data_IF_561891774316
#
_entry.id   IF_561891774316
#
_cell.length_a   1.000
_cell.length_b   1.000
_cell.length_c   1.000
_cell.angle_alpha   90.00
_cell.angle_beta   90.00
_cell.angle_gamma   90.00
#
_symmetry.space_group_name_H-M   'P 1'
#
loop_
_entity.id
_entity.type
_entity.pdbx_description
1 polymer ?
#
# COMPACT_ATOMS: atom_id res chain seq x y z
N UNK A 1 -7.24 9.87 3.77
CA UNK A 1 -8.63 9.60 3.08
C UNK A 1 -8.43 7.91 3.60
N UNK A 2 -9.79 7.31 3.53
CA UNK A 2 -10.49 6.33 4.28
C UNK A 2 -10.73 5.39 3.16
N UNK A 3 -10.50 3.66 3.19
CA UNK A 3 -10.65 3.01 1.74
C UNK A 3 -10.88 1.76 2.75
N UNK A 4 -11.15 1.10 1.38
CA UNK A 4 -11.44 -0.96 2.26
C UNK A 4 -9.98 -1.39 2.72
N UNK A 5 -10.06 -1.44 3.98
CA UNK A 5 -9.12 -2.34 4.58
C UNK A 5 -9.41 -4.08 4.83
N UNK A 6 -8.03 -4.97 4.44
CA UNK A 6 -7.92 -5.89 4.55
C UNK A 6 -8.43 -6.46 6.10
N UNK A 7 -9.60 -7.27 6.31
CA UNK A 7 -10.05 -7.72 7.41
C UNK A 7 -9.33 -9.16 7.60
N UNK A 8 -8.20 -9.35 7.00
CA UNK A 8 -7.43 -10.94 7.31
C UNK A 8 -6.72 -10.52 8.69
N UNK A 9 -7.24 -10.31 10.16
CA UNK A 9 -6.15 -10.42 11.19
C UNK A 9 -4.66 -10.55 11.07
N UNK A 10 -4.70 -12.01 9.99
CA UNK A 10 -3.30 -12.73 10.30
C UNK A 10 -2.53 -10.99 9.75
N UNK A 11 -2.49 -10.60 8.88
CA UNK A 11 -2.43 -9.49 7.91
C UNK A 11 -2.28 -7.71 8.32
N UNK A 12 -2.64 -8.12 9.76
CA UNK A 12 -2.26 -6.51 10.51
C UNK A 12 -1.08 -6.61 10.94
N UNK A 13 -0.55 -5.40 11.11
CA UNK A 13 0.64 -5.17 11.50
C UNK A 13 0.05 -5.01 12.87
N UNK A 14 1.02 -6.01 13.79
CA UNK A 14 0.40 -5.79 15.47
C UNK A 14 0.92 -4.44 15.96
N UNK A 15 0.48 -4.04 17.04
CA UNK A 15 0.59 -3.35 17.63
C UNK A 15 1.96 -3.22 18.27
N UNK A 16 2.78 -2.30 18.48
CA UNK A 16 4.22 -2.54 19.44
C UNK A 16 3.31 -2.76 20.64
N UNK A 17 4.61 -3.42 21.52
CA UNK A 17 4.81 -3.50 23.27
C UNK A 17 4.07 -2.29 23.98
N UNK A 18 2.82 -2.29 24.70
CA UNK A 18 2.35 -1.25 25.59
C UNK A 18 1.66 -0.03 24.58
N UNK A 19 1.84 -0.26 23.38
CA UNK A 19 0.32 0.74 22.56
C UNK A 19 -0.18 0.43 21.73
N UNK A 20 -1.04 1.13 21.09
CA UNK A 20 -2.31 0.95 20.52
C UNK A 20 -2.37 0.96 19.13
N UNK A 21 -0.81 1.26 18.28
CA UNK A 21 -0.57 1.68 17.29
C UNK A 21 0.77 0.57 16.77
N UNK A 22 1.20 -0.11 15.66
CA UNK A 22 2.57 -0.51 15.34
C UNK A 22 3.19 0.49 15.14
N UNK A 23 4.57 0.04 15.45
CA UNK A 23 5.91 0.69 14.77
C UNK A 23 6.29 -0.58 13.82
N UNK A 24 6.91 0.10 12.75
CA UNK A 24 7.30 -1.43 11.80
C UNK A 24 8.82 -0.17 11.41
N UNK A 25 9.57 -1.32 11.31
CA UNK A 25 11.02 -0.94 11.19
C UNK A 25 10.71 -0.98 9.32
N UNK A 26 11.43 -0.50 9.03
CA UNK A 26 12.22 -0.48 7.29
C UNK A 26 13.43 -0.06 6.92
N UNK A 27 13.65 -0.28 5.73
CA UNK A 27 15.22 -0.74 5.18
C UNK A 27 14.72 0.09 3.81
N UNK A 28 15.67 1.07 3.59
CA UNK A 28 16.08 1.69 2.28
C UNK A 28 17.32 1.34 1.80
N UNK A 29 17.14 0.68 0.46
CA UNK A 29 18.53 0.29 -0.71
C UNK A 29 18.89 1.62 -1.25
N UNK A 30 19.97 1.49 -1.17
CA UNK A 30 21.07 2.51 -1.70
C UNK A 30 19.98 3.69 -2.93
N UNK A 31 19.56 2.45 -4.17
CA UNK A 31 19.31 2.63 -5.38
C UNK A 31 17.76 3.02 -5.65
N UNK A 32 17.21 2.43 -4.19
CA UNK A 32 15.57 3.27 -3.94
C UNK A 32 15.39 4.58 -2.83
N UNK A 33 16.88 4.91 -2.52
CA UNK A 33 16.87 6.38 -1.76
C UNK A 33 16.21 7.71 -2.29
N UNK A 34 15.16 7.55 -2.54
CA UNK A 34 14.99 8.84 -3.08
C UNK A 34 14.00 9.94 -2.06
N UNK A 35 14.19 11.04 -2.43
CA UNK A 35 13.65 12.03 -1.50
C UNK A 35 12.16 11.67 -1.08
N UNK A 36 11.69 11.31 -2.11
CA UNK A 36 9.76 11.18 -2.02
C UNK A 36 9.20 9.69 -1.42
N UNK A 37 10.54 8.88 -1.40
CA UNK A 37 10.37 7.81 -0.40
C UNK A 37 10.38 8.35 0.79
N UNK A 38 11.47 8.83 0.97
CA UNK A 38 12.22 9.13 2.85
C UNK A 38 10.52 10.23 2.79
N UNK A 39 10.22 11.20 2.11
CA UNK A 39 9.06 11.98 2.59
C UNK A 39 7.08 10.78 2.49
N UNK A 40 7.74 10.04 1.94
CA UNK A 40 6.28 9.25 2.08
C UNK A 40 5.63 8.88 3.49
N UNK A 41 7.43 8.13 4.23
CA UNK A 41 7.06 7.40 5.32
C UNK A 41 6.97 8.31 6.48
N UNK A 42 7.77 9.82 5.97
CA UNK A 42 7.43 10.78 6.85
C UNK A 42 6.16 11.25 7.33
N UNK A 43 5.51 12.03 5.57
CA UNK A 43 3.84 12.17 5.86
C UNK A 43 2.64 11.23 6.55
N UNK A 44 3.37 10.23 6.40
CA UNK A 44 2.33 9.00 6.75
C UNK A 44 2.15 9.01 8.39
N UNK A 45 3.46 8.92 8.99
CA UNK A 45 3.99 8.81 10.23
C UNK A 45 3.35 10.38 11.12
N UNK A 46 3.23 10.99 10.26
CA UNK A 46 2.78 12.58 10.98
C UNK A 46 1.57 12.37 10.96
N UNK A 47 0.64 12.00 9.75
CA UNK A 47 -0.79 12.06 9.94
C UNK A 47 -1.33 10.80 10.29
N UNK A 48 -0.97 9.83 10.58
CA UNK A 48 -1.33 8.49 11.22
C UNK A 48 -0.83 8.51 12.73
N UNK A 49 -1.29 7.60 13.49
CA UNK A 49 -1.03 7.18 14.27
C UNK A 49 0.56 5.98 14.20
N UNK A 50 0.50 5.77 13.48
CA UNK A 50 1.52 4.46 12.83
C UNK A 50 3.27 5.12 12.64
N UNK A 51 4.06 4.16 13.22
CA UNK A 51 5.55 4.50 13.05
C UNK A 51 6.51 4.05 12.35
N UNK A 52 7.10 4.26 11.96
CA UNK A 52 8.57 4.29 11.17
C UNK A 52 10.00 3.85 11.59
N UNK A 53 10.32 2.73 11.91
CA UNK A 53 11.62 3.08 12.32
C UNK A 53 12.78 2.57 10.75
N UNK A 54 13.80 3.78 10.86
CA UNK A 54 14.71 3.27 9.07
C UNK A 54 15.36 2.32 10.15
N UNK A 55 15.93 1.13 10.02
CA UNK A 55 17.27 0.27 9.71
C UNK A 55 17.74 0.69 8.70
N UNK A 56 19.34 0.56 9.14
CA UNK A 56 20.69 0.33 8.42
C UNK A 56 21.07 -1.08 7.72
N UNK A 57 20.34 -2.25 8.38
CA UNK A 57 20.54 -3.29 7.57
C UNK A 57 19.12 -4.15 6.71
N UNK A 58 19.00 -4.80 5.87
CA UNK A 58 18.06 -5.44 4.97
C UNK A 58 16.86 -6.15 6.15
N UNK A 59 16.24 -6.51 6.31
CA UNK A 59 14.84 -7.26 6.94
C UNK A 59 15.20 -8.62 5.75
N UNK A 60 15.25 -9.65 7.01
CA UNK A 60 15.06 -10.97 6.30
C UNK A 60 15.28 -12.30 7.44
N UNK A 61 14.21 -12.95 6.38
CA UNK A 61 14.03 -14.22 7.32
C UNK A 61 12.60 -14.37 7.67
N UNK A 62 12.44 -14.79 8.89
CA UNK A 62 10.82 -14.53 9.48
C UNK A 62 10.75 -13.40 10.47
N UNK A 63 11.51 -11.86 10.21
CA UNK A 63 11.67 -10.70 10.84
C UNK A 63 10.29 -9.80 9.90
N UNK A 64 9.17 -9.71 10.44
CA UNK A 64 8.39 -8.35 9.84
C UNK A 64 8.93 -7.08 9.46
N UNK A 65 8.63 -6.56 8.74
CA UNK A 65 8.86 -5.09 8.52
C UNK A 65 9.05 -5.17 6.86
N UNK A 66 9.53 -3.69 5.88
CA UNK A 66 9.23 -3.55 5.04
C UNK A 66 11.05 -3.06 4.37
N UNK A 67 11.21 -3.56 3.13
CA UNK A 67 12.12 -3.65 2.35
C UNK A 67 11.57 -3.13 1.38
N UNK A 68 12.23 -1.47 1.12
CA UNK A 68 12.03 -0.76 -0.13
C UNK A 68 13.57 -1.30 -0.93
N UNK A 69 13.15 -1.33 -2.19
CA UNK A 69 14.20 -1.97 -3.21
C UNK A 69 14.00 -1.50 -4.67
N UNK A 70 15.06 -0.88 -4.92
CA UNK A 70 15.44 -0.95 -6.28
C UNK A 70 15.07 -1.61 -7.47
N UNK A 71 14.25 -1.56 -8.44
CA UNK A 71 13.91 -2.07 -9.84
C UNK A 71 13.07 -1.37 -11.02
N UNK A 72 14.25 -1.28 -11.44
CA UNK A 72 13.94 -0.92 -13.05
C UNK A 72 12.95 0.21 -13.10
N UNK A 73 12.21 -0.25 -14.22
CA UNK A 73 10.86 0.37 -14.46
C UNK A 73 9.26 0.31 -13.89
N UNK A 74 9.52 -1.16 -13.04
CA UNK A 74 8.54 -1.41 -11.99
C UNK A 74 8.38 -0.94 -11.10
N UNK A 75 6.86 -0.26 -10.18
CA UNK A 75 6.77 0.06 -8.98
C UNK A 75 5.17 -0.81 -8.49
N UNK A 76 5.46 -1.53 -7.41
CA UNK A 76 4.37 -2.41 -7.05
C UNK A 76 5.19 -2.85 -5.07
N UNK A 77 4.55 -3.29 -4.65
CA UNK A 77 4.28 -4.27 -3.59
C UNK A 77 3.83 -5.74 -3.79
N UNK A 78 4.18 -6.34 -3.30
CA UNK A 78 4.35 -8.22 -3.79
C UNK A 78 2.99 -8.29 -2.84
N UNK A 79 2.89 -7.61 -1.26
CA UNK A 79 2.15 -8.07 -0.48
C UNK A 79 1.35 -7.05 0.21
N UNK A 80 -0.14 -7.24 0.14
CA UNK A 80 -0.66 -5.82 0.96
C UNK A 80 -1.03 -6.08 2.22
N UNK A 81 -1.24 -5.64 3.54
CA UNK A 81 -1.26 -6.00 4.57
C UNK A 81 0.05 -6.60 4.91
N UNK A 82 0.38 -6.88 6.31
CA UNK A 82 1.63 -7.55 6.78
C UNK A 82 1.92 -8.75 6.35
N UNK A 83 3.30 -9.19 5.47
CA UNK A 83 3.31 -10.88 5.20
C UNK A 83 3.74 -11.85 6.43
N UNK A 84 3.06 -12.89 6.63
CA UNK A 84 3.33 -13.21 7.68
C UNK A 84 4.44 -14.09 7.41
N UNK A 85 4.86 -14.38 6.53
CA UNK A 85 6.10 -15.68 6.16
C UNK A 85 7.41 -14.66 6.07
N UNK A 86 7.14 -13.56 6.42
CA UNK A 86 8.50 -12.60 6.73
C UNK A 86 8.09 -11.01 6.22
N UNK A 87 9.42 -10.47 5.66
CA UNK A 87 9.57 -9.11 5.16
C UNK A 87 8.57 -8.26 4.46
N UNK A 88 7.79 -7.59 4.24
CA UNK A 88 6.85 -6.63 2.50
C UNK A 88 7.78 -6.37 2.37
N UNK A 89 7.86 -6.22 0.67
CA UNK A 89 9.04 -5.77 -0.29
C UNK A 89 7.74 -4.81 -1.13
N UNK A 90 8.85 -3.64 -0.96
CA UNK A 90 8.46 -2.43 -2.03
C UNK A 90 9.30 -2.13 -3.11
N UNK A 91 8.04 -2.42 -4.45
CA UNK A 91 9.84 -2.05 -5.65
C UNK A 91 9.52 -0.65 -6.07
N UNK A 92 10.79 0.08 -5.85
CA UNK A 92 10.51 1.42 -6.59
C UNK A 92 11.47 1.34 -7.83
N UNK A 93 11.13 1.96 -8.89
CA UNK A 93 11.34 2.18 -10.60
C UNK A 93 11.69 3.88 -10.91
N UNK A 94 12.00 4.04 -11.86
CA UNK A 94 12.32 4.99 -12.53
C UNK A 94 10.96 5.79 -12.87
N UNK A 95 10.18 4.92 -13.11
CA UNK A 95 8.93 5.27 -13.31
C UNK A 95 8.03 6.23 -12.49
N UNK A 96 8.30 5.59 -11.15
CA UNK A 96 7.39 6.21 -9.80
C UNK A 96 7.98 7.10 -8.67
N UNK A 97 9.70 7.11 -9.31
CA UNK A 97 10.18 8.19 -8.00
C UNK A 97 10.55 9.34 -7.70
N UNK A 98 9.81 10.11 -9.04
CA UNK A 98 9.25 11.23 -8.68
C UNK A 98 7.47 11.96 -8.00
N UNK A 99 6.86 10.36 -7.87
CA UNK A 99 5.72 10.96 -7.15
C UNK A 99 5.78 10.53 -5.96
N UNK A 100 5.67 11.55 -5.08
CA UNK A 100 5.63 11.04 -2.95
C UNK A 100 4.38 9.95 -2.99
N UNK A 101 3.23 10.87 -4.03
CA UNK A 101 1.88 10.40 -3.82
C UNK A 101 2.01 8.67 -4.12
N UNK A 102 2.48 8.81 -5.49
CA UNK A 102 2.50 6.70 -5.88
C UNK A 102 3.47 5.98 -4.73
N UNK A 103 4.15 6.48 -4.15
CA UNK A 103 4.91 5.62 -2.89
C UNK A 103 4.23 5.40 -1.63
N UNK A 104 3.40 6.83 -1.67
CA UNK A 104 2.34 6.07 -0.72
C UNK A 104 1.78 5.39 -0.58
N UNK A 105 0.65 5.58 -2.02
CA UNK A 105 -0.10 4.15 -2.28
C UNK A 105 0.73 3.00 -1.80
N UNK A 106 1.70 2.74 -2.26
CA UNK A 106 2.20 1.63 -2.31
C UNK A 106 2.82 1.30 -0.53
N UNK A 107 3.02 2.14 -0.29
CA UNK A 107 2.78 1.69 1.24
C UNK A 107 1.59 1.59 2.10
N UNK A 108 0.50 2.53 1.86
CA UNK A 108 -0.75 2.08 2.50
C UNK A 108 -1.18 0.43 1.92
N UNK A 109 -0.66 0.28 0.75
CA UNK A 109 -0.51 -1.20 0.37
C UNK A 109 -0.65 -2.33 1.22
N UNK A 110 1.05 -1.90 1.62
CA UNK A 110 1.57 -2.68 2.76
C UNK A 110 0.99 -2.33 4.12
N UNK A 111 0.33 -1.37 4.10
CA UNK A 111 -0.57 -1.10 5.66
C UNK A 111 -1.69 -1.97 5.77
N UNK A 112 -2.56 -2.70 4.14
CA UNK A 112 -3.49 -2.90 4.50
C UNK A 112 -4.70 -2.51 3.91
N UNK A 113 -3.98 -1.29 2.98
CA UNK A 113 -5.54 -0.76 2.37
C UNK A 113 -5.53 -0.76 0.97
N UNK A 114 -6.67 -1.31 0.41
CA UNK A 114 -6.61 -1.88 -0.97
C UNK A 114 -7.46 -0.85 -1.77
N UNK A 115 -7.07 -0.71 -3.23
CA UNK A 115 -7.76 0.24 -4.27
C UNK A 115 -9.24 0.56 -4.04
N UNK A 116 -9.39 1.81 -3.85
CA UNK A 116 -10.87 2.66 -3.49
C UNK A 116 -11.73 2.22 -4.81
N UNK A 117 -11.43 2.03 -5.96
CA UNK A 117 -12.29 1.29 -7.15
C UNK A 117 -12.30 0.01 -7.25
N UNK A 118 -11.50 -0.58 -6.54
CA UNK A 118 -12.14 -2.33 -5.63
C UNK A 118 -12.79 -2.37 -5.32
N UNK A 119 -13.43 -1.12 -4.19
CA UNK A 119 -14.80 -1.42 -3.57
C UNK A 119 -15.65 -2.32 -3.81
N UNK A 120 -16.16 -2.69 -3.19
CA UNK A 120 -17.45 -4.01 -3.49
C UNK A 120 -18.36 -3.14 -3.93
N UNK A 121 -18.95 -1.84 -2.89
CA UNK A 121 -20.22 -0.56 -3.46
C UNK A 121 -19.68 -0.21 -4.74
N UNK A 122 -18.47 0.19 -5.30
CA UNK A 122 -18.00 1.02 -6.18
C UNK A 122 -18.73 1.19 -7.31
N UNK A 123 -19.69 0.20 -7.82
CA UNK A 123 -20.71 0.28 -8.77
C UNK A 123 -21.78 1.11 -8.59
N UNK A 124 -21.71 1.16 -7.30
CA UNK A 124 -22.68 2.63 -7.25
C UNK A 124 -22.20 4.72 -7.25
N UNK A 125 -20.87 4.22 -7.30
CA UNK A 125 -20.01 5.45 -7.46
C UNK A 125 -19.36 5.59 -8.91
N UNK A 126 -18.58 4.44 -9.72
CA UNK A 126 -18.01 4.51 -10.80
C UNK A 126 -18.52 3.22 -11.47
N UNK A 127 -18.15 3.54 -12.96
CA UNK A 127 -18.08 2.64 -14.00
C UNK A 127 -17.54 2.34 -14.83
N UNK A 128 -16.33 0.63 -14.01
CA UNK A 128 -15.75 0.10 -14.99
C UNK A 128 -16.15 0.17 -16.50
N UNK A 129 -15.37 0.55 -17.77
CA UNK A 129 -15.55 0.24 -19.29
C UNK A 129 -14.55 -0.60 -19.24
N UNK A 130 -14.83 -2.06 -19.55
CA UNK A 130 -14.26 -2.80 -19.74
C UNK A 130 -13.43 -2.97 -20.91
N UNK A 131 -13.93 -2.66 -22.15
CA UNK A 131 -13.56 -2.04 -23.68
C UNK A 131 -12.54 -1.70 -23.87
N UNK A 132 -12.45 -0.79 -23.19
CA UNK A 132 -11.23 0.44 -22.90
C UNK A 132 -10.27 -0.29 -21.78
N UNK A 133 -9.98 -1.20 -21.27
CA UNK A 133 -9.11 -2.11 -20.57
C UNK A 133 -7.78 -2.84 -21.65
N UNK A 134 -6.67 -2.45 -21.02
CA UNK A 134 -6.14 -3.38 -22.00
C UNK A 134 -5.97 -5.00 -21.22
N UNK A 135 -6.33 -6.27 -21.76
CA UNK A 135 -6.51 -7.26 -21.18
C UNK A 135 -5.39 -7.75 -20.28
N UNK A 136 -3.97 -6.93 -19.82
CA UNK A 136 -3.09 -7.06 -18.87
C UNK A 136 -3.48 -6.44 -17.34
N UNK A 137 -4.20 -5.47 -18.04
CA UNK A 137 -4.35 -4.66 -16.64
C UNK A 137 -5.89 -4.95 -15.69
N UNK A 138 -6.62 -5.65 -16.67
CA UNK A 138 -8.19 -6.61 -16.60
C UNK A 138 -8.40 -7.32 -14.91
N UNK A 139 -6.99 -7.39 -14.30
CA UNK A 139 -7.14 -8.32 -12.58
C UNK A 139 -6.88 -7.16 -11.85
N UNK A 140 -6.71 -5.88 -12.40
CA UNK A 140 -6.52 -4.66 -11.04
C UNK A 140 -7.58 -4.29 -10.70
N UNK A 141 -8.67 -4.23 -12.03
CA UNK A 141 -9.98 -4.01 -11.76
C UNK A 141 -11.18 -4.80 -11.06
N UNK A 142 -10.76 -5.73 -10.09
CA UNK A 142 -11.73 -6.75 -9.85
C UNK A 142 -11.81 -6.29 -8.27
N UNK A 143 -13.23 -6.56 -8.64
CA UNK A 143 -13.72 -6.24 -7.19
C UNK A 143 -13.27 -6.91 -5.95
N UNK A 144 -12.59 -6.49 -4.83
CA UNK A 144 -12.62 -6.93 -3.48
C UNK A 144 -13.61 -7.87 -3.18
N UNK A 145 -13.29 -9.27 -2.64
CA UNK A 145 -14.12 -10.42 -1.64
C UNK A 145 -15.07 -10.04 -0.76
N UNK A 146 -16.24 -10.71 -0.73
CA UNK A 146 -17.37 -10.35 0.44
C UNK A 146 -16.70 -10.33 1.90
N UNK A 147 -15.88 -10.78 2.06
CA UNK A 147 -15.26 -11.08 3.51
C UNK A 147 -13.43 -11.03 3.54
N UNK A 148 -13.09 -10.81 2.66
CA UNK A 148 -11.72 -9.83 2.55
C UNK A 148 -11.56 -8.72 3.11
N UNK A 149 -12.42 -7.61 2.55
CA UNK A 149 -11.88 -6.34 3.13
C UNK A 149 -13.73 -5.80 3.69
N UNK A 150 -13.09 -4.63 4.62
CA UNK A 150 -14.34 -3.63 5.38
C UNK A 150 -14.17 -2.49 5.13
N UNK A 151 -15.31 -1.35 5.04
CA UNK A 151 -15.41 -0.17 5.04
C UNK A 151 -15.50 0.69 5.48
N UNK A 152 -15.40 -0.34 7.01
CA UNK A 152 -15.59 0.48 8.48
C UNK A 152 -16.80 1.72 8.69
N UNK A 153 -18.18 1.51 7.50
CA UNK A 153 -19.16 2.42 6.71
C UNK A 153 -18.68 3.61 6.77
N UNK A 154 -17.77 3.86 6.16
CA UNK A 154 -17.04 5.07 5.14
C UNK A 154 -17.63 4.89 4.01
N UNK A 155 -17.84 6.43 3.64
CA UNK A 155 -18.26 6.35 2.36
C UNK A 155 -16.93 6.38 1.14
N UNK A 156 -17.43 6.51 0.04
CA UNK A 156 -16.79 5.86 -1.51
C UNK A 156 -15.61 7.16 -1.88
N UNK A 157 -14.49 7.75 -1.57
CA UNK A 157 -13.58 8.68 -1.62
C UNK A 157 -12.46 8.86 -2.70
N UNK A 158 -13.52 9.51 -4.03
CA UNK A 158 -12.71 9.96 -5.47
C UNK A 158 -11.55 10.68 -5.50
N UNK A 159 -11.34 11.21 -4.11
CA UNK A 159 -9.87 11.55 -3.92
C UNK A 159 -8.93 11.16 -3.02
N UNK A 160 -9.09 9.67 -2.85
CA UNK A 160 -8.34 9.12 -2.02
C UNK A 160 -6.98 8.66 -3.11
N UNK A 161 -6.17 8.56 -2.59
CA UNK A 161 -4.60 8.04 -3.34
C UNK A 161 -4.43 6.82 -3.91
N UNK A 162 -5.13 6.53 -3.38
CA UNK A 162 -4.88 5.04 -4.33
C UNK A 162 -6.24 4.42 -4.90
N UNK A 163 -7.20 5.57 -5.23
CA UNK A 163 -8.11 5.47 -5.99
C UNK A 163 -7.99 4.88 -7.47
N UNK A 164 -6.70 5.19 -8.01
CA UNK A 164 -6.51 5.13 -9.82
C UNK A 164 -6.46 6.18 -10.35
N UNK A 165 -6.32 6.98 -11.30
CA UNK A 165 -6.43 7.38 -12.60
C UNK A 165 -7.71 6.93 -13.22
N UNK A 166 -8.23 8.26 -14.01
CA UNK A 166 -9.69 7.83 -14.92
C UNK A 166 -8.96 7.12 -16.27
N UNK A 167 -7.45 7.59 -16.48
CA UNK A 167 -6.76 6.92 -17.51
C UNK A 167 -5.81 5.60 -17.03
N UNK A 168 -5.95 4.67 -17.04
CA UNK A 168 -5.55 3.39 -17.54
C UNK A 168 -5.45 2.86 -18.70
#
# INVERSE_FOLDING_TARGET
TYEAIINDTTRRWPNAEGKNYPEIDYYIDWWADYSEVRAAFRELAHYTCIKFNRVGYRINGKNHGINVLYYTKSCRTEYSGMNPNGPNVIYIGDNCYGSNVFVQSLIMQVLGLEAEHNRRDRDNYVKIYPENLQPHFAKFFKKDRINTTVTYNIQYDYGSVIHGSQFI
#
